data_IF_928679606181
#
_entry.id   IF_928679606181
#
_cell.length_a   1.000
_cell.length_b   1.000
_cell.length_c   1.000
_cell.angle_alpha   90.00
_cell.angle_beta   90.00
_cell.angle_gamma   90.00
#
_symmetry.space_group_name_H-M   'P 1'
#
loop_
_entity.id
_entity.type
_entity.pdbx_description
1 polymer ?
#
# COMPACT_ATOMS: atom_id res chain seq x y z
N UNK A 1 39.52 -3.59 -38.84
CA UNK A 1 39.08 -5.04 -38.50
C UNK A 1 39.79 -5.37 -36.82
N UNK A 2 38.81 -4.87 -35.87
CA UNK A 2 38.64 -5.01 -34.60
C UNK A 2 37.93 -6.20 -34.56
N UNK A 3 38.40 -7.20 -33.55
CA UNK A 3 37.51 -8.61 -33.22
C UNK A 3 37.41 -8.11 -31.51
N UNK A 4 36.25 -8.00 -31.41
CA UNK A 4 35.63 -8.44 -30.00
C UNK A 4 35.63 -7.63 -28.67
N UNK A 5 34.27 -7.21 -28.55
CA UNK A 5 33.89 -6.20 -27.69
C UNK A 5 33.27 -7.10 -26.42
N UNK A 6 33.80 -7.98 -25.26
CA UNK A 6 33.64 -8.39 -24.76
C UNK A 6 32.79 -7.27 -23.88
N UNK A 7 31.25 -7.40 -23.81
CA UNK A 7 30.20 -6.56 -22.80
C UNK A 7 30.00 -7.61 -21.38
N UNK A 8 30.64 -6.47 -20.54
CA UNK A 8 30.56 -7.56 -19.05
C UNK A 8 29.16 -6.77 -18.91
N UNK A 9 28.64 -7.33 -18.46
CA UNK A 9 27.31 -7.25 -18.13
C UNK A 9 27.73 -6.43 -16.37
N UNK A 10 27.20 -4.93 -16.02
CA UNK A 10 27.64 -4.36 -14.94
C UNK A 10 26.54 -4.89 -13.73
N UNK A 11 27.08 -4.78 -12.68
CA UNK A 11 26.29 -4.77 -11.41
C UNK A 11 25.02 -4.30 -10.85
N UNK A 12 23.93 -4.24 -11.75
CA UNK A 12 22.64 -3.21 -11.22
C UNK A 12 21.92 -4.53 -10.88
N UNK A 13 22.22 -5.24 -9.57
CA UNK A 13 20.65 -6.46 -9.61
C UNK A 13 19.93 -5.57 -8.56
N UNK A 14 19.12 -5.39 -9.38
CA UNK A 14 17.33 -4.80 -8.43
C UNK A 14 17.75 -5.27 -7.21
N UNK A 15 18.17 -4.31 -6.59
CA UNK A 15 18.59 -4.64 -4.48
C UNK A 15 16.31 -4.71 -4.26
N UNK A 16 16.20 -5.35 -4.84
CA UNK A 16 14.39 -5.28 -3.91
C UNK A 16 14.31 -5.44 -2.80
N UNK A 17 14.45 -4.61 -1.91
CA UNK A 17 14.13 -4.35 -0.18
C UNK A 17 12.59 -4.76 0.20
N UNK A 18 12.68 -5.97 0.11
CA UNK A 18 11.65 -7.08 0.86
C UNK A 18 11.35 -6.88 2.32
N UNK A 19 10.35 -6.04 2.44
CA UNK A 19 10.18 -5.91 4.03
C UNK A 19 10.21 -7.02 4.35
N UNK A 20 10.65 -7.17 5.83
CA UNK A 20 9.98 -8.88 6.22
C UNK A 20 8.73 -8.73 6.59
N UNK A 21 7.94 -10.29 6.78
CA UNK A 21 6.57 -9.71 7.15
C UNK A 21 6.47 -10.06 8.64
N UNK A 22 6.32 -8.65 9.16
CA UNK A 22 6.14 -8.67 10.86
C UNK A 22 4.75 -9.55 11.59
N UNK A 23 4.05 -10.50 10.38
CA UNK A 23 3.05 -10.72 10.96
C UNK A 23 1.58 -10.23 10.70
N UNK A 24 0.16 -10.47 11.02
CA UNK A 24 -1.10 -9.28 10.61
C UNK A 24 -0.99 -8.23 12.16
N UNK A 25 -1.83 -7.62 11.80
CA UNK A 25 -2.48 -6.06 12.80
C UNK A 25 -0.88 -6.11 13.62
N UNK A 26 0.25 -6.25 12.69
CA UNK A 26 1.45 -6.00 13.89
C UNK A 26 2.18 -4.09 14.01
N UNK A 27 2.28 -3.99 14.44
CA UNK A 27 3.01 -2.58 15.40
C UNK A 27 1.46 -1.58 15.34
N UNK A 28 2.50 -0.04 15.53
CA UNK A 28 0.77 0.65 15.71
C UNK A 28 1.74 1.85 14.45
N UNK A 29 0.56 2.70 13.99
CA UNK A 29 0.61 3.75 13.60
C UNK A 29 -0.29 4.89 13.51
N UNK A 30 -0.06 5.72 13.76
CA UNK A 30 -0.63 7.15 14.37
C UNK A 30 -1.23 7.40 12.90
N UNK A 31 -2.75 7.67 12.40
CA UNK A 31 -3.43 8.33 11.25
C UNK A 31 -3.94 9.21 11.69
N UNK A 32 -4.19 10.26 10.63
CA UNK A 32 -4.72 11.51 10.79
C UNK A 32 -6.26 11.44 10.93
N UNK A 33 -6.88 10.54 10.06
CA UNK A 33 -7.69 10.19 9.75
C UNK A 33 -8.54 8.59 10.71
N UNK A 34 -9.54 8.51 11.15
CA UNK A 34 -10.54 7.73 11.47
C UNK A 34 -10.89 6.64 10.19
N UNK A 35 -10.69 5.52 10.93
CA UNK A 35 -11.15 4.02 8.85
C UNK A 35 -12.12 4.72 8.44
N UNK A 36 -13.47 5.29 9.46
CA UNK A 36 -14.55 6.01 8.70
C UNK A 36 -14.25 6.71 8.08
N UNK A 37 -13.79 8.21 8.07
CA UNK A 37 -13.43 9.26 7.76
C UNK A 37 -12.33 9.08 6.38
N UNK A 38 -11.72 8.05 6.71
CA UNK A 38 -10.80 7.89 5.34
C UNK A 38 -11.41 7.09 4.50
N UNK A 39 -12.01 6.02 4.66
CA UNK A 39 -13.65 5.14 3.85
C UNK A 39 -14.12 6.42 3.09
N UNK A 40 -14.83 7.52 3.99
CA UNK A 40 -15.53 8.24 3.48
C UNK A 40 -14.61 9.76 2.34
N UNK A 41 -13.90 9.46 2.92
CA UNK A 41 -12.61 10.54 1.79
C UNK A 41 -12.96 9.65 0.71
N UNK A 42 -12.10 8.22 0.89
CA UNK A 42 -11.92 7.77 -0.57
C UNK A 42 -13.13 7.44 -1.41
N UNK A 43 -14.25 7.52 -0.87
CA UNK A 43 -15.93 7.61 -1.54
C UNK A 43 -16.12 8.79 -2.11
N UNK A 44 -15.43 10.56 -1.57
CA UNK A 44 -16.12 10.92 -2.05
C UNK A 44 -14.85 11.59 -3.34
N UNK A 45 -13.49 11.49 -3.11
CA UNK A 45 -12.65 11.54 -4.04
C UNK A 45 -11.52 10.62 -4.67
N UNK A 46 -12.48 9.61 -5.10
CA UNK A 46 -11.47 8.50 -5.63
C UNK A 46 -10.20 8.42 -6.53
N UNK A 47 -10.24 9.38 -7.15
CA UNK A 47 -8.97 9.94 -7.64
C UNK A 47 -8.15 10.98 -7.36
N UNK A 48 -7.91 11.34 -6.25
CA UNK A 48 -7.13 11.43 -5.33
C UNK A 48 -5.79 10.96 -5.17
N UNK A 49 -5.18 11.42 -5.55
CA UNK A 49 -3.40 10.86 -5.44
C UNK A 49 -2.86 11.64 -4.06
N UNK A 50 -2.28 10.63 -3.67
CA UNK A 50 -1.33 10.66 -2.31
C UNK A 50 0.10 10.38 -2.72
N UNK A 51 0.77 10.35 -2.00
CA UNK A 51 2.95 9.88 -2.22
C UNK A 51 2.57 8.91 -0.86
N UNK A 52 3.46 8.11 -0.93
CA UNK A 52 4.04 7.43 0.16
C UNK A 52 5.08 7.73 1.13
N UNK A 53 5.01 7.46 2.79
CA UNK A 53 6.05 8.33 3.47
C UNK A 53 7.00 7.70 3.21
N UNK A 54 8.22 6.86 2.20
CA UNK A 54 9.12 6.51 2.19
C UNK A 54 9.76 6.99 0.33
N UNK A 55 9.33 6.42 -0.41
CA UNK A 55 10.01 6.77 -2.12
C UNK A 55 9.02 7.55 -2.24
N UNK A 56 8.22 8.33 -1.93
CA UNK A 56 7.34 9.32 -2.52
C UNK A 56 6.77 8.78 -3.82
N UNK A 57 6.07 7.04 -3.52
CA UNK A 57 5.35 7.30 -5.05
C UNK A 57 3.98 6.99 -4.67
N UNK A 58 3.77 7.35 -5.94
CA UNK A 58 2.16 7.85 -5.87
C UNK A 58 1.15 7.10 -6.15
N UNK A 59 0.20 6.68 -5.05
CA UNK A 59 -0.84 6.02 -5.05
C UNK A 59 -2.64 6.73 -5.10
N UNK A 60 -3.41 5.96 -5.66
CA UNK A 60 -4.57 6.45 -5.49
C UNK A 60 -5.48 5.38 -4.43
N UNK A 61 -6.82 5.94 -3.91
CA UNK A 61 -7.40 5.13 -2.75
C UNK A 61 -8.64 4.99 -3.10
N UNK A 62 -8.65 3.79 -3.21
CA UNK A 62 -10.18 3.44 -3.65
C UNK A 62 -11.34 2.76 -2.40
N UNK A 63 -12.64 3.42 -1.94
CA UNK A 63 -13.43 2.65 -0.81
C UNK A 63 -14.00 1.87 -1.37
N UNK A 64 -14.37 0.26 -0.91
CA UNK A 64 -15.00 -0.87 -1.71
C UNK A 64 -15.57 -1.11 -0.37
N UNK A 65 -16.98 -2.33 -1.04
CA UNK A 65 -17.24 -3.74 0.24
C UNK A 65 -16.62 -4.95 -0.51
N UNK A 66 -15.93 -5.55 0.10
CA UNK A 66 -15.65 -7.34 0.05
C UNK A 66 -17.06 -8.10 -0.78
N UNK A 67 -16.44 -8.64 -1.55
CA UNK A 67 -17.76 -9.99 -1.98
C UNK A 67 -17.39 -11.44 -1.55
N UNK A 68 -15.88 -11.50 -1.16
CA UNK A 68 -15.32 -12.74 -1.11
C UNK A 68 -14.84 -12.91 0.20
N UNK A 69 -14.44 -13.92 0.72
CA UNK A 69 -13.50 -14.42 2.04
C UNK A 69 -14.22 -13.75 3.08
N UNK A 70 -13.11 -14.09 4.42
CA UNK A 70 -13.91 -14.05 5.66
C UNK A 70 -14.39 -12.56 5.95
N UNK A 71 -13.96 -11.44 5.12
CA UNK A 71 -14.28 -10.30 5.79
C UNK A 71 -15.52 -9.76 4.82
N UNK A 72 -15.98 -11.06 3.43
CA UNK A 72 -17.25 -10.21 2.95
C UNK A 72 -18.52 -9.60 3.71
N UNK A 73 -18.67 -9.04 2.80
CA UNK A 73 -20.06 -7.59 2.79
C UNK A 73 -19.27 -6.78 4.16
N UNK A 74 -17.96 -6.65 4.17
CA UNK A 74 -17.40 -5.60 5.13
C UNK A 74 -16.73 -4.45 4.07
N UNK A 75 -16.37 -3.35 5.09
CA UNK A 75 -16.03 -1.89 4.56
C UNK A 75 -14.21 -2.33 4.17
N UNK A 76 -13.66 -1.68 3.13
CA UNK A 76 -12.45 -1.99 2.88
C UNK A 76 -11.70 -1.01 2.34
N UNK A 77 -10.78 -0.58 2.51
CA UNK A 77 -10.14 0.82 1.32
C UNK A 77 -8.69 0.21 0.60
N UNK A 78 -8.32 0.31 -0.74
CA UNK A 78 -7.66 -0.34 -1.37
C UNK A 78 -6.75 0.83 -1.86
N UNK A 79 -5.47 0.34 -1.56
CA UNK A 79 -4.20 1.36 -2.11
C UNK A 79 -3.67 1.18 -3.59
N UNK A 80 -4.03 1.79 -4.42
CA UNK A 80 -3.40 1.48 -5.77
C UNK A 80 -2.21 2.02 -6.36
N UNK A 81 -1.10 1.77 -7.19
CA UNK A 81 -0.50 2.36 -7.68
C UNK A 81 0.38 1.39 -8.82
N UNK A 82 0.73 2.41 -10.01
CA UNK A 82 0.77 1.99 -11.52
C UNK A 82 -0.39 0.91 -11.46
N UNK A 83 -1.82 1.20 -11.52
CA UNK A 83 -2.74 0.44 -11.67
C UNK A 83 -2.58 -1.63 -11.38
N UNK A 84 -2.08 -1.20 -9.95
CA UNK A 84 -2.02 -2.58 -9.08
C UNK A 84 -2.52 -2.19 -8.05
N UNK A 85 -3.20 -3.26 -7.91
CA UNK A 85 -3.18 -2.62 -5.93
C UNK A 85 -2.24 -3.45 -5.14
N UNK A 86 -1.40 -2.52 -4.27
CA UNK A 86 -0.17 -2.44 -3.96
C UNK A 86 -0.88 -3.11 -2.16
N UNK A 87 -1.47 -2.85 -1.65
CA UNK A 87 -2.44 -2.75 -0.45
C UNK A 87 -3.53 -2.53 0.18
N UNK A 88 -4.20 -3.49 1.31
CA UNK A 88 -5.46 -3.01 1.52
C UNK A 88 -5.79 -2.55 3.03
N UNK A 89 -6.71 -2.29 3.48
CA UNK A 89 -7.07 -2.55 4.98
C UNK A 89 -8.31 -2.39 5.39
N UNK A 90 -8.59 -3.22 6.24
CA UNK A 90 -10.10 -2.69 7.06
C UNK A 90 -10.07 -2.43 8.48
N UNK A 91 -11.45 -2.30 8.64
CA UNK A 91 -11.72 -1.40 10.01
C UNK A 91 -10.64 -2.32 11.16
N UNK A 92 -10.54 -3.58 11.21
CA UNK A 92 -9.63 -4.21 12.24
C UNK A 92 -7.70 -4.24 11.83
N UNK A 93 -7.59 -3.35 10.79
CA UNK A 93 -6.13 -3.43 10.06
C UNK A 93 -6.25 -1.59 10.68
N UNK A 94 -7.12 -0.84 10.59
CA UNK A 94 -6.43 0.28 10.44
C UNK A 94 -5.62 1.00 11.95
N UNK A 95 -4.65 1.69 12.03
CA UNK A 95 -3.66 1.93 12.76
C UNK A 95 -2.72 0.80 13.20
N UNK A 96 -2.89 -0.06 12.47
CA UNK A 96 -1.67 -1.02 12.84
C UNK A 96 -0.28 -0.96 11.21
N UNK A 97 0.65 -1.50 11.11
CA UNK A 97 2.19 -1.68 10.40
C UNK A 97 1.34 -2.13 8.97
N UNK A 98 0.50 -3.69 9.73
CA UNK A 98 0.37 -4.77 8.58
C UNK A 98 -1.29 -4.81 8.92
N UNK A 99 -1.90 -5.24 7.64
CA UNK A 99 -3.49 -5.68 7.18
C UNK A 99 -3.26 -7.63 7.76
N UNK A 100 -4.85 -7.70 8.02
CA UNK A 100 -4.57 -9.47 8.33
C UNK A 100 -4.04 -10.24 7.36
N UNK A 101 -3.42 -10.15 6.22
CA UNK A 101 -2.41 -10.80 5.42
C UNK A 101 -0.76 -10.52 5.28
N UNK A 102 -0.58 -9.70 6.59
CA UNK A 102 0.76 -9.23 6.94
C UNK A 102 1.29 -8.61 6.05
N UNK A 103 0.75 -7.62 4.99
CA UNK A 103 0.78 -6.85 3.89
C UNK A 103 1.07 -5.80 4.46
N UNK A 104 2.02 -4.64 4.12
CA UNK A 104 2.94 -3.47 4.97
C UNK A 104 1.45 -2.17 4.42
N UNK A 105 0.57 -1.81 5.35
CA UNK A 105 -0.35 -0.41 5.08
C UNK A 105 0.12 0.28 5.74
N UNK A 106 1.32 0.98 6.45
CA UNK A 106 2.13 2.22 6.75
C UNK A 106 2.50 3.19 5.92
N UNK A 107 2.67 2.22 4.78
CA UNK A 107 3.45 3.51 3.55
C UNK A 107 2.26 4.54 2.91
N UNK A 108 0.98 3.89 3.52
CA UNK A 108 -0.34 4.73 3.07
C UNK A 108 -1.15 5.06 3.70
N UNK A 109 -1.70 4.38 5.05
CA UNK A 109 -2.05 4.78 5.89
C UNK A 109 -2.38 6.28 6.42
N UNK A 110 -0.98 6.82 6.90
CA UNK A 110 -0.69 8.05 7.03
C UNK A 110 -1.36 9.06 6.47
N UNK A 111 -0.29 8.64 5.22
CA UNK A 111 -0.54 9.66 4.19
C UNK A 111 -1.97 10.34 3.58
N UNK A 112 -2.84 9.70 4.10
CA UNK A 112 -4.56 9.78 4.01
C UNK A 112 -5.13 10.74 5.22
N UNK A 113 -4.86 12.23 4.48
CA UNK A 113 -5.17 13.62 5.16
C UNK A 113 -6.21 14.49 4.69
N UNK A 114 -6.65 15.10 4.91
CA UNK A 114 -7.30 16.13 4.52
C UNK A 114 -6.76 17.29 3.84
#
# INVERSE_FOLDING_TARGET
MNPDSTHIYTKDEINMVVKESIGPHSGAVVNALTFDQAYDLATQEPDRQYHTGGNSTPFTVQARITTKGEHRGSRVIVFRSDDQERARAYPCCWGARTNCNSTHIEPYTPQMKR
#
